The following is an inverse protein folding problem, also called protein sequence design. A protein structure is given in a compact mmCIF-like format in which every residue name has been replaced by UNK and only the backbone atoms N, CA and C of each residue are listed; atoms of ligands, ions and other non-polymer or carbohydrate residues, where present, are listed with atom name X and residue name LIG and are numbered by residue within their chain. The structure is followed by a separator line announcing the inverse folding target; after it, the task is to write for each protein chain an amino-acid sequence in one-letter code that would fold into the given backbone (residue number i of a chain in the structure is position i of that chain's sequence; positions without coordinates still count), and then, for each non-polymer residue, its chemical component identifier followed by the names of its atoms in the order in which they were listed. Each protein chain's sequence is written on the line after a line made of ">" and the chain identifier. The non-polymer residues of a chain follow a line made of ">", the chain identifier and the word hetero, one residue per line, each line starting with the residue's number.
data_IF_919010395779
#
_entry.id   IF_919010395779
#
_cell.length_a   1.000
_cell.length_b   1.000
_cell.length_c   1.000
_cell.angle_alpha   90.00
_cell.angle_beta   90.00
_cell.angle_gamma   90.00
#
_symmetry.space_group_name_H-M   'P 1'
#
loop_
_entity.id
_entity.type
_entity.pdbx_description
1 polymer ?
#
# COMPACT_ATOMS: atom_id res chain seq x y z
N UNK A 1 -2.26 -19.15 -14.61
CA UNK A 1 -2.61 -18.63 -13.64
C UNK A 1 -3.88 -18.56 -12.46
N UNK A 2 -4.82 -18.36 -11.49
CA UNK A 2 -5.44 -18.53 -11.19
C UNK A 2 -6.57 -17.67 -12.08
N UNK A 3 -6.32 -16.47 -12.85
CA UNK A 3 -7.25 -15.61 -13.51
C UNK A 3 -7.93 -16.67 -14.67
N UNK A 4 -7.17 -17.56 -15.24
CA UNK A 4 -7.30 -18.21 -16.20
C UNK A 4 -8.36 -19.55 -15.69
N UNK A 5 -8.63 -19.66 -14.44
CA UNK A 5 -9.70 -20.35 -14.10
C UNK A 5 -10.80 -19.94 -14.50
N UNK A 6 -11.41 -18.58 -14.19
CA UNK A 6 -12.48 -17.84 -14.61
C UNK A 6 -13.30 -18.11 -15.85
N UNK A 7 -14.31 -18.82 -15.75
CA UNK A 7 -15.41 -19.03 -16.87
C UNK A 7 -15.95 -17.41 -17.71
N UNK A 8 -15.58 -17.12 -18.69
CA UNK A 8 -16.21 -15.99 -18.99
C UNK A 8 -15.95 -14.51 -18.81
N UNK A 9 -16.95 -13.54 -18.62
CA UNK A 9 -16.62 -12.13 -18.05
C UNK A 9 -16.31 -12.70 -16.44
N UNK A 10 -15.43 -12.07 -15.70
CA UNK A 10 -15.59 -12.06 -14.32
C UNK A 10 -15.06 -10.29 -13.73
N UNK A 11 -15.20 -10.11 -12.72
CA UNK A 11 -15.19 -8.54 -11.81
C UNK A 11 -13.45 -9.09 -11.44
N UNK A 12 -12.95 -8.08 -11.71
CA UNK A 12 -11.77 -7.82 -10.56
C UNK A 12 -11.96 -6.86 -9.74
N UNK A 13 -11.96 -6.78 -8.13
CA UNK A 13 -12.29 -5.84 -7.58
C UNK A 13 -10.25 -5.88 -7.03
N UNK A 14 -9.77 -4.39 -6.77
CA UNK A 14 -8.54 -4.05 -6.16
C UNK A 14 -8.62 -3.68 -4.92
N UNK A 15 -8.33 -3.95 -4.07
CA UNK A 15 -8.46 -3.30 -2.65
C UNK A 15 -6.84 -2.75 -2.24
N UNK A 16 -7.00 -1.79 -1.91
CA UNK A 16 -5.77 -0.66 -1.27
C UNK A 16 -5.47 -0.43 -2.80
N UNK A 17 -5.76 0.27 -3.70
CA UNK A 17 -4.85 -0.44 -5.45
C UNK A 17 -3.94 0.47 -5.66
N UNK A 18 -3.73 1.52 -4.89
CA UNK A 18 -2.98 2.56 -4.76
C UNK A 18 -1.31 1.69 -4.41
N UNK A 19 -1.17 0.44 -3.28
CA UNK A 19 -0.20 0.01 -2.93
C UNK A 19 -0.31 -1.35 -4.15
N UNK A 20 -1.38 -2.41 -4.05
CA UNK A 20 -1.57 -3.32 -4.81
C UNK A 20 -0.93 -3.25 -6.21
N UNK A 21 -1.51 -2.24 -7.36
CA UNK A 21 -1.06 -2.67 -8.06
C UNK A 21 0.62 -2.22 -8.48
N UNK A 22 1.38 -1.05 -7.76
CA UNK A 22 2.74 -1.36 -7.75
C UNK A 22 3.11 -3.04 -7.38
N UNK A 23 2.58 -3.29 -6.80
CA UNK A 23 3.46 -4.56 -6.04
C UNK A 23 2.79 -5.44 -6.92
N UNK A 24 1.85 -5.96 -7.69
CA UNK A 24 1.87 -6.54 -8.89
C UNK A 24 2.52 -6.23 -9.94
N UNK A 25 3.25 -5.26 -10.59
CA UNK A 25 3.96 -4.52 -11.20
C UNK A 25 5.56 -5.05 -11.14
N UNK A 26 5.92 -5.36 -9.54
CA UNK A 26 7.00 -5.88 -9.59
C UNK A 26 7.31 -7.01 -8.92
N UNK A 27 5.84 -7.89 -9.44
CA UNK A 27 6.21 -9.44 -9.24
C UNK A 27 6.71 -10.19 -9.81
N UNK A 28 6.99 -9.91 -11.22
CA UNK A 28 7.98 -10.50 -12.26
C UNK A 28 9.41 -10.32 -12.46
N UNK A 29 9.61 -8.70 -12.12
CA UNK A 29 11.04 -8.31 -12.19
C UNK A 29 11.88 -8.89 -10.78
N UNK A 30 10.52 -8.71 -9.52
CA UNK A 30 11.55 -9.48 -8.08
C UNK A 30 12.23 -10.85 -8.50
N UNK A 31 11.06 -11.86 -8.78
CA UNK A 31 11.28 -13.60 -9.09
C UNK A 31 12.55 -13.33 -10.69
N UNK A 32 12.26 -12.89 -11.67
CA UNK A 32 13.16 -13.07 -12.59
C UNK A 32 14.64 -13.01 -12.18
N UNK A 33 14.88 -11.36 -11.01
CA UNK A 33 16.13 -11.52 -10.68
C UNK A 33 16.64 -12.21 -9.67
N UNK A 34 15.84 -13.06 -8.98
CA UNK A 34 16.58 -13.69 -8.05
C UNK A 34 16.49 -15.33 -8.50
N UNK A 35 15.91 -15.52 -9.32
CA UNK A 35 15.97 -17.12 -10.61
C UNK A 35 17.13 -16.49 -11.57
N UNK A 36 17.14 -15.83 -11.76
CA UNK A 36 18.69 -15.37 -12.50
C UNK A 36 19.68 -15.65 -12.14
N UNK A 37 19.81 -15.09 -10.75
CA UNK A 37 21.56 -15.39 -9.84
C UNK A 37 21.37 -17.45 -9.65
N UNK A 38 19.92 -17.69 -8.98
CA UNK A 38 19.93 -19.22 -9.35
C UNK A 38 20.98 -20.44 -10.45
N UNK A 39 20.10 -19.53 -11.81
CA UNK A 39 20.49 -20.08 -13.06
C UNK A 39 21.96 -19.32 -13.16
N UNK A 40 22.74 -18.44 -13.24
CA UNK A 40 24.10 -18.28 -13.66
C UNK A 40 25.09 -19.00 -12.80
N UNK A 41 24.81 -19.34 -10.87
CA UNK A 41 25.68 -20.59 -10.30
C UNK A 41 25.40 -21.80 -10.60
N UNK A 42 24.31 -21.99 -11.54
CA UNK A 42 24.20 -23.58 -11.92
C UNK A 42 23.12 -24.37 -11.36
N UNK A 43 22.75 -23.83 -10.22
CA UNK A 43 21.66 -24.10 -9.08
C UNK A 43 20.10 -24.64 -10.07
N UNK A 44 19.90 -23.88 -11.28
CA UNK A 44 18.53 -24.23 -11.88
C UNK A 44 19.38 -24.16 -13.14
N UNK A 45 18.50 -24.82 -14.09
CA UNK A 45 18.57 -25.05 -15.36
C UNK A 45 17.49 -23.60 -16.08
N UNK A 46 17.91 -22.84 -17.39
CA UNK A 46 17.13 -21.83 -17.89
C UNK A 46 15.68 -21.45 -17.77
N UNK A 47 15.00 -23.30 -17.88
CA UNK A 47 13.64 -23.04 -18.22
C UNK A 47 13.00 -22.80 -16.82
N UNK A 48 13.54 -22.60 -15.18
CA UNK A 48 12.95 -22.28 -14.18
C UNK A 48 12.23 -20.38 -14.86
N UNK A 49 13.45 -19.90 -15.30
CA UNK A 49 12.36 -18.31 -15.49
C UNK A 49 11.28 -18.75 -15.93
N UNK A 50 11.05 -19.64 -16.90
CA UNK A 50 9.62 -19.61 -17.42
C UNK A 50 7.93 -19.52 -16.38
N UNK A 51 8.72 -20.46 -15.12
CA UNK A 51 7.71 -20.72 -14.11
C UNK A 51 7.64 -19.31 -13.21
N UNK A 52 7.00 -18.13 -13.70
CA UNK A 52 7.22 -17.21 -12.93
C UNK A 52 5.74 -16.61 -12.81
N UNK A 53 5.65 -15.23 -11.87
CA UNK A 53 4.26 -14.80 -12.19
C UNK A 53 4.22 -14.25 -13.31
N UNK A 54 2.94 -13.46 -13.60
CA UNK A 54 2.70 -12.74 -14.66
C UNK A 54 3.56 -11.66 -14.68
N UNK A 55 3.76 -11.18 -15.84
CA UNK A 55 3.58 -9.41 -15.40
C UNK A 55 2.57 -8.83 -16.19
N UNK A 56 3.44 -7.07 -15.62
CA UNK A 56 1.88 -5.97 -15.60
C UNK A 56 1.28 -6.47 -16.85
N UNK A 57 1.92 -6.30 -18.26
CA UNK A 57 1.02 -6.20 -19.31
C UNK A 57 0.28 -7.78 -19.69
N UNK A 58 1.21 -8.96 -19.00
CA UNK A 58 0.01 -10.06 -19.21
C UNK A 58 -1.00 -9.87 -18.15
N UNK A 59 -1.21 -9.55 -16.85
CA UNK A 59 -1.88 -9.07 -16.23
C UNK A 59 -3.28 -8.53 -16.62
N UNK A 60 -2.35 -6.89 -17.37
CA UNK A 60 -3.83 -5.67 -17.68
C UNK A 60 -4.74 -6.39 -18.90
N UNK A 61 -3.89 -8.02 -19.69
CA UNK A 61 -4.42 -7.96 -20.59
C UNK A 61 -5.74 -9.21 -20.12
N UNK A 62 -5.36 -9.43 -19.27
CA UNK A 62 -6.26 -10.62 -18.31
C UNK A 62 -7.66 -9.97 -17.86
N UNK A 63 -7.24 -8.86 -17.32
CA UNK A 63 -8.49 -8.05 -16.14
C UNK A 63 -8.79 -7.08 -17.18
N UNK A 64 -9.73 -6.79 -17.75
CA UNK A 64 -10.34 -6.23 -18.48
C UNK A 64 -11.16 -5.33 -17.97
N UNK A 65 -12.03 -6.04 -16.81
CA UNK A 65 -13.33 -5.63 -15.96
C UNK A 65 -12.64 -5.20 -14.52
N UNK A 66 -11.98 -4.29 -13.59
CA UNK A 66 -11.13 -3.78 -12.97
C UNK A 66 -12.27 -2.94 -12.30
N UNK A 67 -12.54 -2.93 -10.96
CA UNK A 67 -12.39 -2.13 -9.72
C UNK A 67 -11.53 -1.80 -9.00
N UNK A 68 -11.01 -0.70 -8.97
CA UNK A 68 -9.94 -0.11 -8.26
C UNK A 68 -10.48 0.73 -7.10
N UNK A 69 -10.30 0.01 -5.73
CA UNK A 69 -10.48 0.37 -4.45
C UNK A 69 -9.49 1.14 -3.86
N UNK A 70 -9.27 2.65 -3.35
CA UNK A 70 -8.18 3.28 -2.75
C UNK A 70 -9.36 4.27 -2.07
N UNK A 71 -8.60 4.76 -0.93
CA UNK A 71 -8.92 6.44 -0.57
C UNK A 71 -7.74 7.38 -1.04
N UNK A 72 -6.91 6.78 -1.51
CA UNK A 72 -6.21 7.47 -2.50
C UNK A 72 -5.40 7.04 -3.46
N UNK A 73 -6.07 6.87 -4.75
CA UNK A 73 -6.33 6.56 -6.01
C UNK A 73 -4.43 7.33 -6.32
N UNK A 74 -3.69 6.30 -7.15
CA UNK A 74 -2.80 6.61 -7.79
C UNK A 74 -2.63 6.79 -9.20
N UNK A 75 -1.79 7.58 -9.93
CA UNK A 75 -2.28 7.93 -11.50
C UNK A 75 -2.33 6.85 -12.62
N UNK A 76 -2.13 5.83 -11.97
CA UNK A 76 -2.43 4.61 -12.74
C UNK A 76 -3.36 4.39 -12.97
N UNK A 77 -4.58 4.31 -11.99
CA UNK A 77 -6.28 3.70 -11.55
C UNK A 77 -6.51 4.89 -12.41
N UNK A 78 -6.22 6.32 -12.14
CA UNK A 78 -6.96 7.50 -12.37
C UNK A 78 -6.99 7.87 -13.99
N UNK A 79 -5.68 7.18 -14.54
CA UNK A 79 -5.48 7.11 -16.22
C UNK A 79 -6.76 6.04 -16.29
N UNK A 80 -6.54 5.14 -15.95
CA UNK A 80 -6.88 3.58 -16.11
C UNK A 80 -8.94 3.78 -16.37
N UNK A 81 -9.34 4.33 -15.02
CA UNK A 81 -10.64 4.60 -15.02
C UNK A 81 -11.44 5.13 -15.69
N UNK A 82 -12.41 4.24 -16.52
CA UNK A 82 -13.62 5.47 -17.25
C UNK A 82 -14.07 6.23 -16.57
N UNK A 83 -14.45 6.16 -15.33
CA UNK A 83 -15.28 7.10 -14.14
C UNK A 83 -14.44 6.65 -12.69
N UNK A 84 -14.58 7.84 -12.31
CA UNK A 84 -14.47 7.85 -10.94
C UNK A 84 -15.66 7.84 -9.92
N UNK A 85 -15.46 7.15 -8.89
CA UNK A 85 -16.90 6.95 -7.96
C UNK A 85 -16.65 7.47 -6.55
N UNK A 86 -16.72 8.49 -5.98
CA UNK A 86 -16.75 8.90 -4.66
C UNK A 86 -17.35 8.47 -3.43
N UNK A 87 -17.18 7.64 -2.26
CA UNK A 87 -17.77 7.41 -1.25
C UNK A 87 -17.17 7.87 0.05
N UNK A 88 -17.69 9.82 0.32
CA UNK A 88 -16.90 10.13 1.55
C UNK A 88 -18.18 10.01 2.63
N UNK A 89 -19.27 9.75 2.56
CA UNK A 89 -20.72 10.15 3.51
C UNK A 89 -20.06 8.45 4.37
N UNK A 90 -19.62 8.79 5.49
CA UNK A 90 -19.65 7.63 6.46
C UNK A 90 -21.23 7.07 7.12
N UNK A 91 -21.60 6.03 6.74
CA UNK A 91 -22.93 5.72 7.41
C UNK A 91 -22.70 6.35 9.38
N UNK A 92 -22.11 6.42 9.79
CA UNK A 92 -22.15 7.05 11.52
C UNK A 92 -22.02 8.21 11.55
N UNK A 93 -21.89 9.34 10.25
CA UNK A 93 -21.77 10.36 10.77
C UNK A 93 -20.51 10.98 11.22
N UNK A 94 -19.57 9.97 11.27
CA UNK A 94 -17.84 10.70 11.23
C UNK A 94 -17.71 11.40 10.59
N UNK A 95 -16.98 12.71 11.07
CA UNK A 95 -16.22 13.39 10.20
C UNK A 95 -14.79 13.34 10.28
N UNK A 96 -14.08 13.94 9.01
CA UNK A 96 -12.22 13.80 9.74
C UNK A 96 -11.92 14.69 10.17
N UNK A 97 -10.76 14.18 10.74
CA UNK A 97 -10.28 14.88 12.19
C UNK A 97 -9.64 16.35 11.68
N UNK A 98 -9.58 16.85 12.90
CA UNK A 98 -9.06 18.34 12.36
C UNK A 98 -7.56 18.18 12.12
N UNK A 99 -6.88 19.22 11.57
CA UNK A 99 -5.51 18.90 11.23
C UNK A 99 -4.57 20.64 11.85
N UNK A 100 -4.11 20.35 12.31
CA UNK A 100 -3.29 21.41 13.27
C UNK A 100 -1.58 21.35 12.78
N UNK A 101 -0.78 22.34 12.25
CA UNK A 101 0.47 22.43 11.79
C UNK A 101 1.18 23.36 12.84
N UNK A 102 2.61 22.25 13.50
CA UNK A 102 3.14 23.22 14.92
C UNK A 102 4.34 23.04 14.40
N UNK A 103 5.11 24.02 15.18
CA UNK A 103 6.61 24.28 14.74
C UNK A 103 7.74 23.01 15.25
N UNK A 104 8.42 22.82 14.42
CA UNK A 104 9.49 21.98 15.55
C UNK A 104 10.19 21.91 16.47
N UNK A 105 10.32 23.52 16.99
CA UNK A 105 10.99 24.04 18.18
C UNK A 105 10.46 23.40 18.96
N UNK A 106 10.85 22.77 20.32
CA UNK A 106 10.62 22.02 21.52
C UNK A 106 9.14 21.09 20.97
N UNK A 107 9.02 20.33 20.20
CA UNK A 107 8.15 19.20 19.33
C UNK A 107 7.96 18.28 20.20
N UNK A 108 9.01 17.68 21.05
CA UNK A 108 9.35 16.65 22.31
C UNK A 108 8.02 17.25 23.20
N UNK A 109 8.25 18.46 23.67
CA UNK A 109 7.79 19.16 24.93
C UNK A 109 6.07 19.60 24.62
N UNK A 110 5.68 19.78 23.39
CA UNK A 110 4.67 19.69 23.32
C UNK A 110 3.74 18.66 22.91
N UNK A 111 4.33 17.61 22.41
CA UNK A 111 3.92 16.07 22.47
C UNK A 111 3.27 15.87 23.60
N UNK A 112 4.69 15.54 24.34
CA UNK A 112 4.31 15.25 25.97
C UNK A 112 3.20 16.06 26.37
N UNK A 113 3.08 17.34 26.10
CA UNK A 113 1.74 17.54 26.36
C UNK A 113 0.04 17.31 26.17
N UNK A 114 0.53 17.23 25.08
CA UNK A 114 -0.89 16.70 24.16
C UNK A 114 -1.01 15.36 24.62
N UNK A 115 -0.08 14.32 24.59
CA UNK A 115 -0.50 12.86 25.18
C UNK A 115 -1.08 12.79 26.76
N UNK A 116 -0.56 13.50 27.35
CA UNK A 116 -0.84 13.77 28.68
C UNK A 116 -2.51 14.26 29.15
N UNK A 117 -2.85 15.33 28.33
CA UNK A 117 -4.01 15.51 27.95
C UNK A 117 -5.11 14.69 27.33
N UNK A 118 -5.07 13.41 26.34
CA UNK A 118 -5.06 12.44 25.73
C UNK A 118 -5.51 11.15 26.74
N UNK A 119 -4.66 10.89 27.67
CA UNK A 119 -4.86 10.00 28.68
C UNK A 119 -5.39 10.38 29.80
N UNK A 120 -5.90 11.69 30.72
CA UNK A 120 -6.39 12.27 31.05
C UNK A 120 -8.03 12.09 30.83
N UNK A 121 -8.43 12.01 29.61
CA UNK A 121 -9.72 11.50 28.93
C UNK A 121 -9.84 10.46 28.47
N UNK A 122 -8.80 9.49 29.27
CA UNK A 122 -8.89 8.08 28.51
C UNK A 122 -8.43 7.75 27.14
N UNK A 123 -8.46 8.53 25.91
CA UNK A 123 -8.18 8.48 25.01
C UNK A 123 -6.48 7.91 24.19
N UNK A 124 -5.87 7.24 23.05
CA UNK A 124 -5.17 6.89 22.18
C UNK A 124 -4.38 7.79 21.59
N UNK A 125 -2.61 7.93 21.39
CA UNK A 125 -2.41 8.86 20.32
C UNK A 125 -1.36 7.67 19.36
N UNK A 126 -1.32 7.75 18.29
CA UNK A 126 -0.82 7.29 17.34
C UNK A 126 0.39 8.42 16.73
N UNK A 127 1.68 7.76 16.58
CA UNK A 127 2.79 8.60 16.44
C UNK A 127 3.89 7.99 15.40
N UNK A 128 3.99 8.50 14.34
CA UNK A 128 4.66 8.63 12.98
C UNK A 128 6.36 9.34 13.64
N UNK A 129 7.33 9.05 13.00
CA UNK A 129 8.71 9.15 13.36
C UNK A 129 9.22 8.94 11.65
N UNK A 130 10.00 9.83 11.49
CA UNK A 130 10.50 9.04 9.84
C UNK A 130 11.83 8.50 10.12
N UNK A 131 12.58 7.91 11.33
CA UNK A 131 13.44 7.34 11.37
C UNK A 131 12.84 5.85 12.66
N UNK A 132 13.79 5.17 12.37
CA UNK A 132 13.81 3.75 13.82
C UNK A 132 14.11 4.34 15.02
N UNK A 133 15.65 5.18 14.51
CA UNK A 133 16.25 5.65 15.54
C UNK A 133 15.54 7.05 16.52
N UNK A 134 14.38 7.52 15.56
CA UNK A 134 13.66 8.88 16.13
C UNK A 134 12.56 8.05 17.23
N UNK A 135 12.03 6.66 16.66
CA UNK A 135 11.14 5.80 17.05
C UNK A 135 11.45 5.36 18.71
N UNK A 136 12.94 4.45 18.53
CA UNK A 136 13.24 4.10 20.01
C UNK A 136 13.45 5.48 20.76
N UNK A 137 14.40 6.16 20.32
CA UNK A 137 14.80 7.50 21.41
C UNK A 137 13.40 8.36 21.93
N UNK A 138 12.27 8.22 20.79
CA UNK A 138 10.73 8.87 21.67
C UNK A 138 10.50 7.74 22.37
N UNK A 139 10.68 6.16 22.51
CA UNK A 139 9.46 5.68 22.94
C UNK A 139 10.80 5.54 24.81
N UNK A 140 11.59 5.52 24.37
CA UNK A 140 12.62 6.18 26.11
C UNK A 140 12.38 6.39 26.76
N UNK A 141 12.63 7.72 25.70
CA UNK A 141 11.90 9.03 26.88
C UNK A 141 10.74 8.96 27.61
N UNK A 142 9.71 8.22 27.01
CA UNK A 142 8.25 8.29 27.92
C UNK A 142 8.28 7.33 28.46
#
# INVERSE_FOLDING_TARGET
>A
CLIDYFQGEFLLIVDESHVTIPQIGGMFAGDKARKQTLVDFGFRLPSALDNRPLNFEEFETLTPKTLYVSATPADYEMEKSSKVVEQIIRPTGLLDPIVEVRSTKNQIEDLLVEIRKRIDVGERILITTLTKKMSEDLTDYY
#
